data_IF_682021897680
#
_entry.id   IF_682021897680
#
_cell.length_a   1.000
_cell.length_b   1.000
_cell.length_c   1.000
_cell.angle_alpha   90.00
_cell.angle_beta   90.00
_cell.angle_gamma   90.00
#
_symmetry.space_group_name_H-M   'P 1'
#
loop_
_entity.id
_entity.type
_entity.pdbx_description
1 polymer ?
#
# COMPACT_ATOMS: atom_id res chain seq x y z
N UNK A 1 0.37 -16.63 25.96
CA UNK A 1 0.53 -16.54 24.89
C UNK A 1 0.64 -16.16 24.14
N UNK A 2 0.34 -16.70 23.81
CA UNK A 2 0.49 -15.97 23.09
C UNK A 2 0.53 -15.30 22.52
N UNK A 3 0.80 -14.95 21.93
CA UNK A 3 1.08 -14.15 20.96
C UNK A 3 0.53 -14.35 19.82
N UNK A 4 -0.18 -14.09 19.31
CA UNK A 4 -0.46 -13.85 18.24
C UNK A 4 0.41 -13.74 17.27
N UNK A 5 0.96 -14.72 16.42
CA UNK A 5 1.55 -14.15 15.74
C UNK A 5 0.34 -13.50 14.63
N UNK A 6 -0.76 -13.58 14.41
CA UNK A 6 -1.39 -13.27 13.31
C UNK A 6 -1.61 -11.97 13.48
N UNK A 7 -1.30 -11.25 14.29
CA UNK A 7 -0.65 -9.91 14.86
C UNK A 7 -0.02 -9.36 13.81
N UNK A 8 0.90 -10.33 13.10
CA UNK A 8 2.15 -9.31 12.67
C UNK A 8 1.90 -9.02 11.73
N UNK A 9 2.36 -8.17 11.03
CA UNK A 9 2.12 -7.95 9.80
C UNK A 9 3.05 -7.73 8.59
N UNK A 10 4.64 -7.88 9.75
CA UNK A 10 5.58 -8.09 8.67
C UNK A 10 6.32 -9.45 8.35
N UNK A 11 6.70 -9.70 7.21
CA UNK A 11 7.38 -11.08 6.96
C UNK A 11 9.14 -11.16 7.14
N UNK A 12 9.98 -9.84 7.80
CA UNK A 12 11.05 -10.20 8.21
C UNK A 12 11.29 -9.91 9.54
N UNK A 13 10.38 -10.24 10.42
CA UNK A 13 10.77 -10.26 11.73
C UNK A 13 12.08 -11.51 12.34
N UNK A 14 11.86 -12.28 12.09
CA UNK A 14 12.86 -13.49 12.35
C UNK A 14 14.39 -13.03 12.03
N UNK A 15 14.70 -12.58 10.71
CA UNK A 15 15.62 -11.79 10.46
C UNK A 15 16.05 -10.56 10.75
N UNK A 16 15.16 -9.59 10.61
CA UNK A 16 15.12 -8.48 11.53
C UNK A 16 13.99 -7.74 12.53
N UNK A 17 14.30 -8.33 13.92
CA UNK A 17 13.13 -8.50 14.95
C UNK A 17 13.43 -6.78 15.19
N UNK A 18 14.31 -6.24 15.00
CA UNK A 18 14.00 -4.61 15.25
C UNK A 18 12.99 -4.16 14.69
N UNK A 19 13.65 -4.15 12.70
CA UNK A 19 12.67 -3.53 12.35
C UNK A 19 11.24 -4.22 12.28
N UNK A 20 10.81 -5.23 12.47
CA UNK A 20 9.74 -6.26 12.50
C UNK A 20 8.68 -5.05 13.65
N UNK A 21 9.32 -4.93 15.09
CA UNK A 21 8.76 -4.32 15.74
C UNK A 21 8.46 -2.99 15.66
N UNK A 22 9.49 -2.20 14.77
CA UNK A 22 8.70 -0.76 14.41
C UNK A 22 7.71 -0.64 13.82
N UNK A 23 8.45 -2.19 12.64
CA UNK A 23 6.46 -2.09 11.60
C UNK A 23 5.81 -2.40 12.27
N UNK A 24 5.63 -3.28 13.22
CA UNK A 24 4.25 -3.64 14.39
C UNK A 24 3.64 -2.52 15.09
N UNK A 25 4.83 -1.99 16.04
CA UNK A 25 4.19 -0.90 16.75
C UNK A 25 4.46 0.62 16.57
N UNK A 26 5.55 0.68 15.47
CA UNK A 26 5.32 2.26 15.29
C UNK A 26 4.17 2.33 14.46
N UNK A 27 4.87 1.68 12.95
CA UNK A 27 4.26 2.18 11.90
C UNK A 27 3.23 2.17 11.85
N UNK A 28 2.61 0.61 12.09
CA UNK A 28 1.55 0.09 11.72
C UNK A 28 0.23 0.52 13.64
N UNK A 29 1.03 0.32 15.07
CA UNK A 29 0.41 0.56 15.41
C UNK A 29 0.14 1.81 16.57
N UNK A 30 1.05 2.59 15.43
CA UNK A 30 0.90 4.55 15.85
C UNK A 30 0.70 5.24 14.60
N UNK A 31 1.87 5.32 13.54
CA UNK A 31 1.44 6.03 12.73
C UNK A 31 0.37 6.15 12.26
N UNK A 32 -0.06 4.83 11.55
CA UNK A 32 -1.44 4.41 10.78
C UNK A 32 -2.70 4.69 11.66
N UNK A 33 -2.49 4.46 12.93
CA UNK A 33 -3.78 4.67 14.06
C UNK A 33 -3.92 6.41 14.31
N UNK A 34 -3.01 7.29 13.98
CA UNK A 34 -2.87 8.42 14.25
C UNK A 34 -4.19 9.25 14.08
N UNK A 35 -4.84 10.04 14.52
CA UNK A 35 -6.04 10.40 13.94
C UNK A 35 -6.02 11.80 12.95
N UNK A 36 -4.72 11.79 12.55
CA UNK A 36 -4.63 13.58 12.00
C UNK A 36 -4.85 13.33 10.47
N UNK A 37 -5.11 11.83 10.06
CA UNK A 37 -5.41 11.49 8.79
C UNK A 37 -6.17 10.19 8.80
N UNK A 38 -7.33 10.29 7.96
CA UNK A 38 -7.50 8.84 7.64
C UNK A 38 -7.31 7.71 7.36
N UNK A 39 -7.39 6.38 7.55
CA UNK A 39 -6.43 4.97 7.00
C UNK A 39 -6.78 5.19 5.41
N UNK A 40 -7.92 5.81 4.59
CA UNK A 40 -7.83 5.90 3.28
C UNK A 40 -7.05 6.81 3.11
N UNK A 41 -7.02 8.11 3.60
CA UNK A 41 -5.84 9.25 3.06
C UNK A 41 -3.93 8.63 2.94
N UNK A 42 -4.45 7.91 4.39
CA UNK A 42 -3.03 7.73 4.51
C UNK A 42 -2.12 6.02 3.21
N UNK A 43 -3.49 5.54 2.56
CA UNK A 43 -3.73 4.61 1.85
C UNK A 43 -2.58 5.26 0.21
N UNK A 44 -3.83 6.39 0.16
CA UNK A 44 -3.49 6.93 -1.17
C UNK A 44 -2.48 7.75 -1.30
N UNK A 45 -1.78 8.41 0.01
CA UNK A 45 -0.61 8.83 -0.07
C UNK A 45 0.45 8.05 -0.25
N UNK A 46 0.64 6.77 0.44
CA UNK A 46 1.34 5.64 0.38
C UNK A 46 1.64 4.67 -0.97
N UNK A 47 0.56 4.70 -1.61
CA UNK A 47 0.21 4.16 -3.28
C UNK A 47 0.95 5.67 -4.37
N UNK A 48 0.59 6.77 -3.74
CA UNK A 48 0.96 7.78 -4.34
C UNK A 48 2.89 7.74 -4.26
N UNK A 49 3.23 7.50 -3.11
CA UNK A 49 4.77 7.83 -3.11
C UNK A 49 5.15 6.78 -3.53
N UNK A 50 4.87 4.93 -3.55
CA UNK A 50 5.27 4.04 -4.37
C UNK A 50 5.84 4.48 -5.95
N UNK A 51 4.40 4.87 -6.30
CA UNK A 51 4.31 4.96 -7.98
C UNK A 51 5.73 6.02 -8.10
N UNK A 52 5.44 7.24 -7.30
CA UNK A 52 6.29 8.28 -7.82
C UNK A 52 7.70 7.95 -7.95
N UNK A 53 7.98 6.72 -6.84
CA UNK A 53 9.50 6.17 -6.40
C UNK A 53 9.93 5.35 -7.33
N UNK A 54 8.70 4.30 -8.35
CA UNK A 54 9.18 3.38 -9.19
C UNK A 54 9.15 1.78 -8.53
N UNK A 55 8.14 2.41 -6.93
CA UNK A 55 8.38 0.66 -5.93
C UNK A 55 7.58 0.08 -6.39
N UNK A 56 7.58 -0.48 -7.69
CA UNK A 56 6.72 -2.06 -8.37
C UNK A 56 6.75 -2.75 -7.71
N UNK A 57 7.75 -3.31 -7.06
CA UNK A 57 7.98 -4.98 -6.16
C UNK A 57 6.99 -4.80 -4.96
N UNK A 58 6.34 -3.49 -4.76
CA UNK A 58 5.40 -3.25 -2.96
C UNK A 58 4.64 -3.12 -3.28
N UNK A 59 4.03 -2.45 -4.73
CA UNK A 59 2.18 -1.98 -4.96
C UNK A 59 1.36 -3.44 -4.69
N UNK A 60 1.85 -4.23 -5.64
CA UNK A 60 0.65 -5.05 -5.80
C UNK A 60 0.05 -5.75 -4.68
N UNK A 61 0.58 -6.20 -3.61
CA UNK A 61 0.03 -7.49 -2.65
C UNK A 61 -0.26 -6.71 -1.08
N UNK A 62 0.46 -5.03 -1.69
CA UNK A 62 0.08 -4.53 -0.12
C UNK A 62 -0.60 -3.86 -0.14
N UNK A 63 -0.06 -2.35 -1.07
CA UNK A 63 -0.26 -1.00 -0.63
C UNK A 63 -1.24 -0.90 -1.70
N UNK A 64 -1.59 -1.33 -2.66
CA UNK A 64 -2.83 -1.01 -3.50
C UNK A 64 -3.90 -1.78 -3.04
N UNK A 65 -3.86 -2.95 -2.55
CA UNK A 65 -4.53 -4.15 -2.07
C UNK A 65 -5.38 -3.03 -0.38
N UNK A 66 -4.46 -2.87 0.32
CA UNK A 66 -4.49 -1.95 1.49
C UNK A 66 -5.34 -0.74 0.85
N UNK A 67 -5.08 0.03 0.04
CA UNK A 67 -6.12 1.06 -0.45
C UNK A 67 -7.23 0.79 -1.03
N UNK A 68 -7.44 -0.50 -1.14
CA UNK A 68 -9.04 -0.79 -1.50
C UNK A 68 -9.30 -1.28 -0.39
N UNK A 69 -8.96 -1.85 0.78
CA UNK A 69 -9.51 -2.28 2.12
C UNK A 69 -10.37 -1.03 2.53
N UNK A 70 -8.91 0.26 2.94
CA UNK A 70 -9.39 1.64 3.62
C UNK A 70 -10.31 2.16 2.62
N UNK A 71 -11.08 1.95 1.64
CA UNK A 71 -12.13 2.97 1.11
C UNK A 71 -11.68 3.47 -0.10
N UNK A 72 -10.65 3.39 -0.63
CA UNK A 72 -10.26 3.87 -2.07
C UNK A 72 -11.05 3.06 -3.18
N UNK A 73 -11.41 3.34 -3.93
CA UNK A 73 -11.85 3.00 -4.83
C UNK A 73 -11.24 2.71 -5.99
N UNK A 74 -11.34 1.74 -7.62
CA UNK A 74 -10.71 1.66 -8.28
C UNK A 74 -10.43 2.67 -9.21
N UNK A 75 -11.52 3.32 -9.16
CA UNK A 75 -11.79 4.36 -10.27
C UNK A 75 -10.75 5.50 -9.60
N UNK A 76 -10.46 5.96 -8.18
CA UNK A 76 -9.74 6.49 -7.60
C UNK A 76 -8.26 6.48 -7.62
N UNK A 77 -7.92 4.58 -7.31
CA UNK A 77 -6.83 4.48 -7.74
C UNK A 77 -5.67 4.72 -9.57
N UNK A 78 -6.79 4.56 -10.35
CA UNK A 78 -6.45 4.74 -11.79
C UNK A 78 -6.76 6.37 -11.92
N UNK A 79 -7.71 7.27 -11.29
CA UNK A 79 -7.22 8.58 -10.70
C UNK A 79 -5.95 9.28 -10.69
N UNK A 80 -5.45 8.55 -9.47
CA UNK A 80 -4.07 8.50 -9.09
C UNK A 80 -3.08 8.19 -9.67
N UNK A 81 -2.87 7.52 -10.27
CA UNK A 81 -2.24 7.04 -11.74
C UNK A 81 -2.37 8.10 -12.94
N UNK A 82 -3.37 8.38 -13.48
CA UNK A 82 -3.11 9.70 -14.51
C UNK A 82 -2.70 10.57 -14.34
N UNK A 83 -2.70 11.17 -12.90
CA UNK A 83 -2.65 12.38 -12.43
C UNK A 83 -1.19 11.95 -12.32
N UNK A 84 -0.11 10.91 -11.55
CA UNK A 84 0.88 11.11 -12.09
C UNK A 84 2.11 10.93 -12.59
N UNK A 85 1.07 10.36 -14.04
CA UNK A 85 2.08 10.32 -15.30
C UNK A 85 2.26 11.78 -15.51
N UNK A 86 1.60 12.88 -15.42
CA UNK A 86 1.89 14.38 -15.53
C UNK A 86 3.33 14.33 -14.73
N UNK A 87 3.16 14.13 -13.60
CA UNK A 87 4.16 14.26 -12.35
C UNK A 87 5.39 13.26 -12.30
N UNK A 88 5.29 12.28 -12.04
CA UNK A 88 6.42 11.46 -12.15
C UNK A 88 6.54 10.59 -13.38
N UNK A 89 6.11 10.54 -14.46
CA UNK A 89 6.76 10.55 -15.99
C UNK A 89 5.68 8.86 -16.08
N UNK A 90 5.63 8.79 -17.27
CA UNK A 90 4.65 7.85 -18.22
C UNK A 90 4.99 6.76 -17.70
N UNK A 91 6.15 5.87 -18.06
CA UNK A 91 6.49 4.68 -18.07
C UNK A 91 6.32 4.18 -16.28
N UNK A 92 6.58 5.22 -15.73
CA UNK A 92 6.20 4.84 -14.11
C UNK A 92 4.54 4.87 -14.04
N UNK A 93 3.60 5.55 -14.63
CA UNK A 93 2.17 5.53 -14.51
C UNK A 93 2.00 4.33 -15.51
N UNK A 94 2.81 3.30 -16.53
CA UNK A 94 2.31 2.42 -17.41
C UNK A 94 2.15 1.32 -16.49
N UNK A 95 3.69 1.20 -15.31
CA UNK A 95 4.11 0.45 -15.03
C UNK A 95 3.21 0.11 -13.49
N UNK A 96 2.27 1.33 -13.19
CA UNK A 96 1.42 1.19 -12.13
C UNK A 96 0.04 0.88 -12.27
N UNK A 97 -0.26 1.00 -13.22
CA UNK A 97 -1.73 0.44 -14.22
C UNK A 97 -1.52 -0.83 -14.45
N UNK A 98 -0.68 -1.50 -14.96
CA UNK A 98 -0.74 -2.69 -14.90
C UNK A 98 -0.47 -3.52 -13.85
N UNK A 99 0.24 -3.01 -12.36
CA UNK A 99 -0.05 -3.35 -11.21
C UNK A 99 -1.21 -3.49 -11.10
N UNK A 100 -2.41 -2.16 -10.92
CA UNK A 100 -3.32 -2.13 -10.56
C UNK A 100 -4.04 -2.86 -11.39
N UNK A 101 -4.14 -3.57 -12.29
CA UNK A 101 -4.80 -4.44 -13.43
C UNK A 101 -5.02 -5.82 -12.83
N UNK A 102 -3.46 -6.03 -12.57
CA UNK A 102 -3.40 -7.41 -11.85
C UNK A 102 -4.41 -7.62 -10.56
N UNK A 103 -3.57 -6.86 -9.38
CA UNK A 103 -4.43 -6.65 -8.52
C UNK A 103 -5.94 -6.66 -8.60
N UNK A 104 -6.76 -5.63 -9.39
CA UNK A 104 -8.18 -5.99 -9.47
C UNK A 104 -8.44 -7.13 -10.02
N UNK A 105 -8.11 -7.85 -10.99
CA UNK A 105 -8.43 -8.92 -11.28
C UNK A 105 -8.69 -10.38 -10.49
N UNK A 106 -7.00 -10.14 -9.67
CA UNK A 106 -7.16 -10.89 -8.33
C UNK A 106 -8.30 -11.04 -7.32
N UNK A 107 -9.01 -9.89 -6.94
CA UNK A 107 -9.23 -10.20 -5.44
C UNK A 107 -11.06 -9.58 -6.03
N UNK A 108 -11.26 -9.58 -7.26
CA UNK A 108 -12.69 -8.42 -7.80
C UNK A 108 -13.25 -9.62 -8.83
N UNK A 109 -13.34 -10.69 -8.88
CA UNK A 109 -13.16 -11.24 -10.24
C UNK A 109 -14.90 -11.05 -10.57
N UNK A 110 -15.36 -10.62 -11.86
CA UNK A 110 -16.60 -10.19 -12.05
C UNK A 110 -18.00 -11.30 -12.02
#
# INVERSE_FOLDING_TARGET
MPDEPTTRRNPYSDIAPALGDYTDTVLFGDVWERPGLSKRDRSLLSVATLIALYRTNELPHHDVKRALDNGVSRDELIEVITHLAFYAGWPTANAAVTIARRVFEEIAPP
#
